data_IF_263932234619
#
_entry.id   IF_263932234619
#
_cell.length_a   1.000
_cell.length_b   1.000
_cell.length_c   1.000
_cell.angle_alpha   90.00
_cell.angle_beta   90.00
_cell.angle_gamma   90.00
#
_symmetry.space_group_name_H-M   'P 1'
#
loop_
_entity.id
_entity.type
_entity.pdbx_description
1 polymer ?
#
# COMPACT_ATOMS: atom_id res chain seq x y z
N UNK A 1 51.12 36.26 -19.89
CA UNK A 1 50.35 35.80 -21.43
C UNK A 1 49.25 35.10 -20.59
N UNK A 2 47.78 35.44 -21.42
CA UNK A 2 46.60 34.83 -21.01
C UNK A 2 46.52 34.25 -22.42
N UNK A 3 46.42 32.76 -22.03
CA UNK A 3 46.27 31.86 -23.16
C UNK A 3 44.63 31.97 -23.57
N UNK A 4 45.10 32.02 -25.29
CA UNK A 4 43.44 31.78 -25.77
C UNK A 4 42.49 30.92 -25.66
N UNK A 5 41.36 31.69 -24.82
CA UNK A 5 40.33 30.39 -24.43
C UNK A 5 39.89 29.91 -25.74
N UNK A 6 39.59 28.38 -25.58
CA UNK A 6 38.92 27.55 -26.12
C UNK A 6 37.98 27.89 -26.66
N UNK A 7 37.75 27.32 -27.68
CA UNK A 7 35.80 27.76 -28.51
C UNK A 7 35.71 26.35 -28.20
N UNK A 8 34.50 26.37 -27.64
CA UNK A 8 34.03 25.17 -27.51
C UNK A 8 32.84 25.31 -28.85
N UNK A 9 32.22 23.84 -29.39
CA UNK A 9 31.45 23.97 -30.16
C UNK A 9 29.77 23.56 -29.28
N UNK A 10 28.98 24.08 -30.12
CA UNK A 10 27.45 23.39 -29.46
C UNK A 10 27.24 22.28 -29.14
N UNK A 11 27.49 21.37 -30.08
CA UNK A 11 27.93 19.84 -29.39
C UNK A 11 28.63 19.29 -28.35
N UNK A 12 29.57 20.16 -27.76
CA UNK A 12 30.79 19.76 -26.92
C UNK A 12 29.86 20.58 -25.96
N UNK A 13 28.85 21.54 -25.76
CA UNK A 13 28.46 22.15 -25.06
C UNK A 13 26.82 21.51 -24.42
N UNK A 14 26.63 20.82 -25.14
CA UNK A 14 25.53 20.06 -24.80
C UNK A 14 26.16 18.40 -23.99
N UNK A 15 27.12 17.97 -24.58
CA UNK A 15 27.60 16.91 -23.94
C UNK A 15 27.97 17.27 -22.37
N UNK A 16 28.93 18.64 -22.57
CA UNK A 16 28.94 19.09 -20.93
C UNK A 16 27.89 19.23 -19.92
N UNK A 17 26.68 19.87 -20.83
CA UNK A 17 25.60 19.92 -19.89
C UNK A 17 24.98 18.72 -19.38
N UNK A 18 24.94 17.69 -20.37
CA UNK A 18 24.82 16.07 -20.13
C UNK A 18 25.57 15.43 -19.04
N UNK A 19 26.82 15.93 -19.20
CA UNK A 19 27.80 15.33 -17.96
C UNK A 19 27.27 15.88 -16.66
N UNK A 20 27.33 17.05 -16.67
CA UNK A 20 26.91 17.85 -15.43
C UNK A 20 25.56 18.13 -14.88
N UNK A 21 24.54 17.58 -15.36
CA UNK A 21 23.42 17.02 -14.75
C UNK A 21 23.46 15.78 -13.96
N UNK A 22 25.12 14.38 -13.92
CA UNK A 22 24.90 13.73 -13.48
C UNK A 22 26.29 14.31 -11.80
N UNK A 23 25.32 14.33 -10.90
CA UNK A 23 26.15 14.95 -9.72
C UNK A 23 27.04 13.67 -9.28
N UNK A 24 26.30 12.47 -9.24
CA UNK A 24 27.27 11.11 -9.37
C UNK A 24 28.79 11.36 -10.29
N UNK A 25 29.40 12.37 -10.95
CA UNK A 25 30.51 12.68 -11.11
C UNK A 25 31.58 13.74 -10.34
N UNK A 26 30.32 13.99 -9.62
CA UNK A 26 31.16 15.43 -9.13
C UNK A 26 31.87 15.63 -7.39
N UNK A 27 31.72 14.25 -6.75
CA UNK A 27 32.05 13.58 -6.05
C UNK A 27 32.74 12.10 -6.13
N UNK A 28 33.99 11.85 -6.78
CA UNK A 28 34.62 10.37 -7.51
C UNK A 28 35.09 10.40 -5.62
N UNK A 29 35.76 11.13 -5.52
CA UNK A 29 36.49 10.90 -3.80
C UNK A 29 35.92 11.08 -2.92
N UNK A 30 34.26 10.72 -2.79
CA UNK A 30 33.40 10.37 -1.53
C UNK A 30 32.43 9.11 -2.34
N UNK A 31 32.87 8.75 -3.35
CA UNK A 31 32.42 7.49 -3.82
C UNK A 31 33.34 5.89 -3.32
N UNK A 32 34.79 6.47 -2.96
CA UNK A 32 35.60 5.38 -2.55
C UNK A 32 35.53 5.02 -1.49
N UNK A 33 34.34 6.02 -0.67
CA UNK A 33 33.89 5.61 0.45
C UNK A 33 32.68 4.91 0.48
N UNK A 34 32.60 3.36 0.48
CA UNK A 34 31.54 2.90 0.13
C UNK A 34 30.47 3.16 1.56
N UNK A 35 29.92 3.71 1.21
CA UNK A 35 29.04 3.90 2.54
C UNK A 35 28.19 3.19 3.38
N UNK A 36 28.11 2.83 4.17
CA UNK A 36 27.80 0.90 4.42
C UNK A 36 26.37 0.86 4.21
N UNK A 37 25.34 2.34 3.89
CA UNK A 37 24.22 2.48 3.88
C UNK A 37 23.73 1.96 2.10
N UNK A 38 25.23 2.06 1.35
CA UNK A 38 25.39 1.88 -0.26
C UNK A 38 25.71 0.03 -0.48
N UNK A 39 25.89 -0.54 0.26
CA UNK A 39 25.90 -1.77 -0.15
C UNK A 39 24.70 -2.55 -0.08
N UNK A 40 24.38 -3.43 -1.65
CA UNK A 40 22.89 -4.43 -1.63
C UNK A 40 23.04 -5.11 -0.69
N UNK A 41 23.86 -5.86 0.13
CA UNK A 41 23.97 -6.42 1.30
C UNK A 41 23.13 -5.26 2.27
N UNK A 42 23.35 -4.18 3.04
CA UNK A 42 22.73 -3.49 4.15
C UNK A 42 21.38 -3.10 3.74
N UNK A 43 20.96 -2.61 2.23
CA UNK A 43 20.10 -2.39 1.61
C UNK A 43 18.60 -3.51 2.18
N UNK A 44 19.58 -4.97 1.60
CA UNK A 44 18.42 -5.73 1.78
C UNK A 44 18.07 -5.87 3.38
N UNK A 45 18.70 -6.07 3.76
CA UNK A 45 18.79 -5.93 5.51
C UNK A 45 17.98 -4.68 5.94
N UNK A 46 18.18 -3.48 5.74
CA UNK A 46 17.24 -2.32 6.30
C UNK A 46 15.85 -2.79 5.74
N UNK A 47 15.39 -3.13 4.60
CA UNK A 47 14.77 -3.55 3.88
C UNK A 47 13.52 -4.54 4.76
N UNK A 48 14.62 -5.75 5.15
CA UNK A 48 13.96 -6.63 5.70
C UNK A 48 12.92 -6.26 7.52
N UNK A 49 14.45 -5.26 7.78
CA UNK A 49 14.32 -4.42 9.36
C UNK A 49 12.79 -3.70 8.96
N UNK A 50 12.80 -2.44 8.05
CA UNK A 50 11.55 -2.06 8.03
C UNK A 50 10.23 -2.68 7.78
N UNK A 51 10.43 -4.03 6.55
CA UNK A 51 9.06 -4.97 6.58
C UNK A 51 8.41 -5.27 8.12
N UNK A 52 9.48 -5.83 8.87
CA UNK A 52 9.26 -6.40 9.95
C UNK A 52 8.72 -5.35 10.87
N UNK A 53 9.04 -4.42 10.58
CA UNK A 53 8.50 -3.28 11.78
C UNK A 53 7.36 -2.79 11.55
N UNK A 54 7.13 -2.51 10.36
CA UNK A 54 6.17 -2.21 9.29
C UNK A 54 4.80 -3.33 9.79
N UNK A 55 5.35 -4.74 9.70
CA UNK A 55 4.31 -5.82 10.03
C UNK A 55 3.82 -5.78 11.25
N UNK A 56 4.35 -5.21 12.21
CA UNK A 56 4.17 -4.88 14.00
C UNK A 56 2.94 -3.72 13.78
N UNK A 57 3.25 -2.89 12.92
CA UNK A 57 2.61 -1.40 13.25
C UNK A 57 0.94 -2.39 12.39
N UNK A 58 1.17 -3.15 11.15
CA UNK A 58 0.16 -3.15 10.38
C UNK A 58 -1.13 -4.29 11.52
N UNK A 59 -0.61 -5.35 12.09
CA UNK A 59 -0.97 -6.17 13.01
C UNK A 59 -2.13 -5.36 13.54
N UNK A 60 -1.58 -4.03 14.44
CA UNK A 60 -2.29 -3.28 14.95
C UNK A 60 -3.68 -2.63 14.98
N UNK A 61 -3.09 -1.65 13.59
CA UNK A 61 -4.31 -1.55 12.70
C UNK A 61 -5.35 -2.37 11.86
N UNK A 62 -4.65 -3.49 11.82
CA UNK A 62 -6.05 -4.86 11.42
C UNK A 62 -7.13 -5.00 12.75
N UNK A 63 -5.94 -5.63 13.86
CA UNK A 63 -6.95 -5.39 14.90
C UNK A 63 -8.20 -4.64 15.08
N UNK A 64 -8.10 -2.92 15.06
CA UNK A 64 -8.55 -2.00 15.27
C UNK A 64 -9.42 -1.51 13.86
N UNK A 65 -9.07 -2.23 12.59
CA UNK A 65 -10.31 -2.37 11.31
C UNK A 65 -11.00 -3.39 11.88
N UNK A 66 -10.70 -4.47 12.53
CA UNK A 66 -11.45 -5.47 12.49
C UNK A 66 -12.69 -5.77 13.69
N UNK A 67 -12.40 -4.54 14.14
CA UNK A 67 -13.42 -4.15 15.46
C UNK A 67 -14.19 -2.57 14.50
N UNK A 68 -13.52 -2.24 14.00
CA UNK A 68 -14.76 -1.42 13.35
C UNK A 68 -15.78 -2.12 12.39
N UNK A 69 -15.05 -3.11 11.38
CA UNK A 69 -16.10 -3.48 10.77
C UNK A 69 -17.44 -5.01 11.70
N UNK A 70 -16.71 -5.37 12.45
CA UNK A 70 -17.52 -5.77 13.38
C UNK A 70 -18.65 -4.76 13.83
N UNK A 71 -18.34 -3.72 14.40
CA UNK A 71 -19.05 -2.53 15.04
C UNK A 71 -20.27 -2.16 13.45
N UNK A 72 -19.64 -1.80 12.35
CA UNK A 72 -20.33 -1.43 11.04
C UNK A 72 -21.95 -2.97 10.89
N UNK A 73 -21.21 -3.97 11.18
CA UNK A 73 -22.12 -4.93 10.64
C UNK A 73 -23.30 -4.87 11.89
N UNK A 74 -22.97 -5.06 12.92
CA UNK A 74 -23.58 -4.75 14.11
C UNK A 74 -24.95 -3.48 13.50
N UNK A 75 -24.19 -2.54 14.05
CA UNK A 75 -25.03 -1.09 13.59
C UNK A 75 -26.07 -0.73 12.51
N UNK A 76 -25.35 -1.46 11.41
CA UNK A 76 -26.39 -1.49 10.08
C UNK A 76 -27.51 -2.56 10.20
N UNK A 77 -27.20 -3.61 11.06
CA UNK A 77 -28.34 -4.34 11.14
C UNK A 77 -29.34 -4.16 12.16
N UNK A 78 -29.37 -3.21 13.00
CA UNK A 78 -30.08 -2.26 13.79
C UNK A 78 -30.67 -1.33 13.08
N UNK A 79 -29.93 -0.75 12.35
CA UNK A 79 -30.53 0.48 11.60
C UNK A 79 -31.48 -0.13 10.50
N UNK A 80 -31.47 -1.11 10.04
CA UNK A 80 -31.83 -1.71 8.69
C UNK A 80 -33.30 -2.56 9.53
N UNK A 81 -33.52 -3.04 10.91
CA UNK A 81 -34.47 -3.38 11.69
C UNK A 81 -35.10 -2.32 11.20
N UNK A 82 -34.79 -1.60 12.81
CA UNK A 82 -35.51 -0.11 12.42
C UNK A 82 -35.87 0.68 11.84
N UNK A 83 -35.44 0.63 10.69
CA UNK A 83 -36.06 1.27 9.35
C UNK A 83 -37.50 0.46 8.43
N UNK A 84 -37.11 -0.83 8.30
CA UNK A 84 -37.95 -2.11 8.43
C UNK A 84 -39.32 -1.56 9.26
N UNK A 85 -39.00 -1.69 10.48
CA UNK A 85 -40.00 -1.39 11.45
C UNK A 85 -41.10 0.36 11.25
N UNK A 86 -40.13 0.99 11.30
CA UNK A 86 -40.91 2.60 10.66
C UNK A 86 -41.34 2.98 9.60
N UNK A 87 -40.92 2.16 8.57
CA UNK A 87 -41.39 1.77 7.26
C UNK A 87 -42.97 1.06 6.95
N UNK A 88 -42.45 -0.07 7.95
CA UNK A 88 -43.76 -1.09 7.74
C UNK A 88 -45.41 -0.55 7.43
N UNK A 89 -45.71 0.35 8.28
CA UNK A 89 -47.36 1.10 7.95
C UNK A 89 -47.58 1.65 7.01
N UNK A 90 -46.55 2.48 6.97
CA UNK A 90 -46.04 3.40 5.70
C UNK A 90 -46.19 2.77 4.16
N UNK A 91 -45.00 2.10 3.93
CA UNK A 91 -44.99 1.26 2.91
C UNK A 91 -44.72 0.17 2.98
N UNK A 92 -45.44 -1.09 2.84
CA UNK A 92 -45.15 -2.71 3.00
C UNK A 92 -44.34 -2.70 1.99
N UNK A 93 -44.22 -2.70 0.75
CA UNK A 93 -43.36 -2.74 -0.13
C UNK A 93 -42.38 -2.19 -0.39
N UNK A 94 -41.67 -1.26 0.56
CA UNK A 94 -40.35 -0.79 0.95
C UNK A 94 -39.57 -1.65 2.10
N UNK A 95 -40.43 -1.56 3.01
CA UNK A 95 -40.01 -2.39 3.99
C UNK A 95 -39.56 -3.68 3.82
N UNK A 96 -40.52 -4.34 3.12
CA UNK A 96 -40.10 -5.85 1.93
C UNK A 96 -38.57 -5.57 1.54
N UNK A 97 -38.32 -4.86 0.76
CA UNK A 97 -37.46 -4.37 -0.12
C UNK A 97 -36.02 -4.37 1.05
N UNK A 98 -36.59 -3.46 2.35
CA UNK A 98 -35.08 -3.72 3.27
C UNK A 98 -35.14 -4.33 3.56
N UNK A 99 -35.81 -5.09 3.98
CA UNK A 99 -36.05 -6.92 4.70
C UNK A 99 -35.19 -7.39 3.93
N UNK A 100 -35.49 -7.73 2.32
CA UNK A 100 -35.00 -8.80 1.31
C UNK A 100 -33.08 -8.03 1.43
N UNK A 101 -33.17 -6.97 1.32
CA UNK A 101 -31.53 -6.46 0.93
C UNK A 101 -30.99 -7.25 2.64
N UNK A 102 -31.32 -6.53 3.88
CA UNK A 102 -30.63 -7.24 4.84
C UNK A 102 -30.27 -8.62 5.40
N UNK A 103 -31.08 -9.01 4.64
CA UNK A 103 -31.19 -10.57 4.04
C UNK A 103 -30.07 -11.17 3.87
N UNK A 104 -29.69 -10.34 2.44
CA UNK A 104 -28.58 -10.78 1.39
C UNK A 104 -27.65 -10.32 1.98
N UNK A 105 -28.05 -9.10 2.73
CA UNK A 105 -26.22 -8.19 3.72
C UNK A 105 -25.93 -9.20 5.06
N UNK A 106 -26.76 -10.15 5.26
CA UNK A 106 -26.45 -10.85 6.48
C UNK A 106 -25.45 -12.59 6.12
N UNK A 107 -25.75 -12.68 5.02
CA UNK A 107 -24.75 -13.85 4.53
C UNK A 107 -23.62 -13.41 4.40
N UNK A 108 -23.46 -12.03 3.81
CA UNK A 108 -22.30 -11.58 3.82
C UNK A 108 -21.14 -10.94 4.85
N UNK A 109 -22.27 -10.84 5.85
CA UNK A 109 -21.92 -10.44 7.37
C UNK A 109 -21.58 -11.66 7.68
N UNK A 110 -21.99 -12.80 7.96
CA UNK A 110 -21.77 -14.33 8.70
C UNK A 110 -20.59 -14.39 7.89
N UNK A 111 -20.47 -14.53 6.80
CA UNK A 111 -19.24 -15.31 5.99
C UNK A 111 -17.86 -13.89 6.95
N UNK A 112 -17.79 -12.88 6.79
CA UNK A 112 -16.79 -11.63 7.89
C UNK A 112 -16.55 -11.94 8.52
N UNK A 113 -17.83 -12.63 9.40
CA UNK A 113 -18.08 -13.11 11.15
C UNK A 113 -16.87 -14.53 10.78
N UNK A 114 -17.11 -15.50 10.43
CA UNK A 114 -16.51 -16.49 10.45
C UNK A 114 -14.99 -16.68 10.42
N UNK A 115 -14.96 -15.83 9.19
CA UNK A 115 -13.16 -15.31 8.78
C UNK A 115 -12.36 -14.57 10.26
N UNK A 116 -13.19 -13.55 10.62
CA UNK A 116 -12.50 -13.11 11.89
C UNK A 116 -12.46 -14.04 13.12
N UNK A 117 -13.46 -15.02 13.00
CA UNK A 117 -13.60 -16.58 14.31
C UNK A 117 -12.24 -17.38 14.15
N UNK A 118 -12.29 -17.52 12.36
CA UNK A 118 -11.12 -18.58 12.62
C UNK A 118 -9.55 -18.00 11.88
N UNK A 119 -9.28 -16.60 11.65
CA UNK A 119 -8.37 -15.92 12.43
C UNK A 119 -7.94 -15.67 14.02
N UNK A 120 -8.84 -15.21 14.63
CA UNK A 120 -8.65 -15.69 16.06
C UNK A 120 -8.31 -17.34 16.22
N UNK A 121 -9.15 -18.12 16.11
CA UNK A 121 -8.66 -19.04 16.58
C UNK A 121 -7.30 -20.00 15.66
N UNK A 122 -6.97 -19.70 14.29
CA UNK A 122 -5.83 -19.90 14.00
C UNK A 122 -3.71 -18.95 14.69
N UNK A 123 -4.47 -17.72 15.44
CA UNK A 123 -4.06 -16.88 15.70
C UNK A 123 -3.73 -17.54 16.72
N UNK A 124 -4.57 -17.98 18.02
CA UNK A 124 -4.41 -18.99 19.42
C UNK A 124 -4.05 -17.34 20.21
N UNK A 125 -3.12 -17.88 20.93
CA UNK A 125 -2.79 -16.82 21.95
C UNK A 125 -1.83 -15.75 21.80
N UNK A 126 -1.50 -15.85 20.05
CA UNK A 126 -0.80 -14.65 19.58
C UNK A 126 -1.54 -13.52 18.95
N UNK A 127 -3.24 -13.81 19.22
CA UNK A 127 -4.00 -12.60 18.69
C UNK A 127 -4.45 -12.16 19.37
N UNK A 128 -3.87 -10.69 19.45
CA UNK A 128 -3.85 -9.27 20.41
C UNK A 128 -4.94 -8.33 20.27
N UNK A 129 -5.84 -9.09 19.04
CA UNK A 129 -7.64 -7.86 19.27
C UNK A 129 -8.36 -8.54 19.87
N UNK A 130 -9.61 -7.74 19.77
CA UNK A 130 -10.80 -8.22 20.29
C UNK A 130 -11.59 -8.60 18.90
N UNK A 131 -12.90 -9.82 19.36
CA UNK A 131 -14.03 -9.74 18.58
C UNK A 131 -15.26 -9.25 19.02
N UNK A 132 -14.96 -7.98 19.87
CA UNK A 132 -16.30 -7.76 20.98
C UNK A 132 -16.92 -6.14 19.58
N UNK A 133 -17.60 -5.92 19.46
CA UNK A 133 -18.43 -4.70 18.87
C UNK A 133 -17.87 -3.89 19.77
N UNK A 134 -17.38 -2.77 19.20
CA UNK A 134 -16.89 -1.50 19.69
C UNK A 134 -18.34 -0.49 19.51
N UNK A 135 -18.12 1.18 20.05
CA UNK A 135 -19.11 1.54 19.97
C UNK A 135 -18.96 2.91 19.17
N UNK A 136 -19.36 2.89 18.48
CA UNK A 136 -19.51 4.11 17.17
C UNK A 136 -19.46 5.75 17.57
N UNK A 137 -18.72 6.60 17.65
CA UNK A 137 -18.46 7.49 18.36
C UNK A 137 -19.21 9.05 17.60
N UNK A 138 -19.73 8.67 16.54
CA UNK A 138 -20.99 9.46 15.73
C UNK A 138 -22.49 8.76 15.76
N UNK A 139 -23.40 10.26 16.15
CA UNK A 139 -24.44 9.87 16.31
C UNK A 139 -25.28 10.15 14.59
N UNK A 140 -24.60 10.29 13.65
CA UNK A 140 -25.05 10.21 12.22
C UNK A 140 -25.91 8.83 12.20
N UNK A 141 -26.70 8.94 11.99
CA UNK A 141 -27.78 7.67 11.02
C UNK A 141 -26.15 7.12 10.04
N UNK A 142 -25.92 5.78 10.01
CA UNK A 142 -26.13 5.57 8.60
C UNK A 142 -26.61 6.13 7.03
N UNK A 143 -26.61 7.15 6.43
CA UNK A 143 -26.92 7.51 5.16
C UNK A 143 -26.51 6.36 4.31
N UNK A 144 -27.32 6.30 3.68
CA UNK A 144 -27.73 4.92 2.26
C UNK A 144 -25.88 4.75 1.58
N UNK A 145 -25.27 2.87 1.87
CA UNK A 145 -24.26 3.06 0.79
C UNK A 145 -24.27 3.83 -0.61
N UNK A 146 -25.33 4.31 -0.90
CA UNK A 146 -25.84 4.38 -1.72
C UNK A 146 -25.80 6.03 -2.77
N UNK A 147 -25.09 6.95 -2.09
CA UNK A 147 -24.59 8.10 -2.18
C UNK A 147 -23.14 8.12 -2.54
N UNK A 148 -22.77 7.18 -3.04
CA UNK A 148 -20.95 7.35 -3.58
C UNK A 148 -21.09 6.47 -4.97
N UNK A 149 -21.97 5.96 -5.62
CA UNK A 149 -21.31 5.37 -6.76
C UNK A 149 -21.51 5.93 -7.93
N UNK A 150 -21.38 7.54 -8.08
CA UNK A 150 -20.84 8.23 -8.95
C UNK A 150 -19.49 9.11 -8.92
N UNK A 151 -18.33 8.34 -8.48
CA UNK A 151 -16.77 9.00 -8.36
C UNK A 151 -16.89 9.60 -9.53
N UNK A 152 -17.20 11.00 -9.78
CA UNK A 152 -16.83 11.52 -11.47
C UNK A 152 -15.14 10.95 -11.89
N UNK A 153 -14.23 11.01 -10.36
CA UNK A 153 -13.20 10.81 -10.82
C UNK A 153 -12.44 9.54 -11.17
N UNK A 154 -13.43 8.58 -11.03
CA UNK A 154 -13.60 7.35 -11.33
C UNK A 154 -13.37 6.71 -12.95
N UNK A 155 -14.42 7.40 -13.52
CA UNK A 155 -14.76 7.76 -14.84
C UNK A 155 -13.90 8.92 -15.51
N UNK A 156 -12.83 9.62 -14.76
CA UNK A 156 -12.07 10.32 -15.31
C UNK A 156 -10.99 9.74 -15.81
N UNK A 157 -10.83 8.63 -14.43
CA UNK A 157 -9.21 7.82 -14.80
C UNK A 157 -9.45 6.55 -15.88
N UNK A 158 -10.55 6.04 -15.68
CA UNK A 158 -11.03 5.60 -17.08
C UNK A 158 -10.81 5.48 -18.01
N UNK A 159 -11.21 7.37 -18.59
CA UNK A 159 -11.01 7.96 -19.37
C UNK A 159 -9.20 8.10 -20.10
N UNK A 160 -8.92 8.51 -19.05
CA UNK A 160 -7.53 8.74 -19.04
C UNK A 160 -6.23 6.95 -19.34
N UNK A 161 -7.38 6.39 -18.94
CA UNK A 161 -6.16 4.85 -18.96
C UNK A 161 -6.59 4.67 -20.30
N UNK A 162 -7.66 4.49 -20.77
CA UNK A 162 -8.58 4.41 -22.03
C UNK A 162 -7.55 4.93 -22.99
N UNK A 163 -7.49 6.72 -23.04
CA UNK A 163 -6.46 7.08 -24.21
C UNK A 163 -5.30 7.08 -24.26
N UNK A 164 -4.43 6.47 -23.08
CA UNK A 164 -2.80 5.91 -22.65
C UNK A 164 -3.40 4.97 -23.41
N UNK A 165 -4.01 4.21 -23.44
CA UNK A 165 -3.91 2.13 -24.39
C UNK A 165 -3.82 2.59 -25.60
N UNK A 166 -4.72 3.66 -25.92
CA UNK A 166 -4.76 3.80 -27.10
C UNK A 166 -3.85 4.98 -27.97
N UNK A 167 -3.00 5.66 -27.19
CA UNK A 167 -1.75 6.06 -27.40
C UNK A 167 -0.51 5.39 -27.29
N UNK A 168 -0.47 4.10 -27.06
CA UNK A 168 0.38 2.76 -26.76
C UNK A 168 -0.10 2.19 -28.05
N UNK A 169 -1.74 1.99 -28.43
CA UNK A 169 -1.20 1.31 -29.97
C UNK A 169 -1.08 1.67 -31.08
N UNK A 170 -1.09 3.47 -31.15
CA UNK A 170 -0.88 4.13 -32.24
C UNK A 170 0.97 4.20 -32.31
N UNK A 171 1.87 3.79 -31.08
CA UNK A 171 2.96 4.23 -31.13
C UNK A 171 4.09 2.71 -31.58
N UNK A 172 3.61 1.97 -31.76
CA UNK A 172 3.84 0.41 -32.14
C UNK A 172 4.89 0.37 -31.74
N UNK A 173 5.49 0.56 -30.93
CA UNK A 173 6.48 -0.43 -30.09
C UNK A 173 6.58 -1.29 -29.44
N UNK A 174 6.58 -2.51 -30.29
CA UNK A 174 6.61 -3.96 -29.78
C UNK A 174 7.15 -4.11 -28.22
N UNK A 175 6.03 -4.61 -27.49
CA UNK A 175 6.65 -5.30 -25.75
C UNK A 175 7.29 -5.86 -25.67
N UNK A 176 8.75 -5.68 -25.85
CA UNK A 176 9.88 -5.93 -24.82
C UNK A 176 8.85 -6.44 -23.46
N UNK A 177 8.44 -7.49 -23.11
CA UNK A 177 8.10 -7.74 -22.16
C UNK A 177 9.86 -8.22 -21.41
N UNK A 178 9.87 -7.24 -20.92
CA UNK A 178 10.92 -7.09 -19.41
C UNK A 178 10.79 -8.18 -18.53
N UNK A 179 11.09 -9.53 -18.70
CA UNK A 179 10.95 -10.45 -17.81
C UNK A 179 11.70 -9.45 -16.54
N UNK A 180 10.70 -9.16 -15.53
CA UNK A 180 11.15 -8.46 -14.58
C UNK A 180 11.94 -10.01 -13.81
N UNK A 181 13.45 -10.37 -13.80
CA UNK A 181 13.75 -11.38 -13.40
C UNK A 181 14.61 -10.93 -11.85
N UNK A 182 13.13 -11.63 -10.93
CA UNK A 182 12.83 -11.45 -9.54
C UNK A 182 13.86 -12.40 -8.81
N UNK A 183 14.84 -12.85 -9.75
CA UNK A 183 15.26 -13.84 -9.20
C UNK A 183 16.93 -12.78 -8.69
N UNK A 184 17.13 -11.43 -9.05
CA UNK A 184 17.98 -10.80 -9.34
C UNK A 184 18.16 -10.14 -7.62
N UNK A 185 17.27 -10.79 -6.81
CA UNK A 185 17.41 -10.64 -5.04
C UNK A 185 18.66 -11.61 -5.39
N UNK A 186 19.63 -11.33 -5.04
CA UNK A 186 20.66 -12.18 -4.56
C UNK A 186 20.57 -12.88 -3.84
N UNK A 187 20.90 -14.73 -3.61
CA UNK A 187 21.08 -14.98 -2.50
C UNK A 187 22.56 -14.62 -1.55
N UNK A 188 22.33 -13.79 -0.62
CA UNK A 188 23.07 -13.50 0.48
C UNK A 188 22.09 -14.39 1.18
N UNK A 189 23.25 -15.45 1.27
CA UNK A 189 23.24 -16.44 2.03
C UNK A 189 22.79 -16.08 3.62
N UNK A 190 22.22 -16.65 4.82
CA UNK A 190 21.94 -15.77 5.72
C UNK A 190 23.30 -15.67 6.67
N UNK A 191 23.82 -16.68 6.44
CA UNK A 191 26.01 -16.68 7.01
C UNK A 191 26.30 -15.36 6.45
N UNK A 192 25.83 -15.27 5.43
CA UNK A 192 26.91 -13.54 5.16
C UNK A 192 26.36 -12.04 5.63
N UNK A 193 24.67 -12.75 5.79
CA UNK A 193 23.79 -11.53 6.56
C UNK A 193 24.69 -11.14 7.64
N UNK A 194 24.53 -12.24 8.79
CA UNK A 194 24.89 -12.42 9.82
C UNK A 194 26.68 -11.94 10.24
N UNK A 195 27.52 -12.61 9.04
CA UNK A 195 28.88 -11.92 9.13
C UNK A 195 28.89 -10.09 9.49
N UNK A 196 27.84 -9.47 8.52
CA UNK A 196 28.04 -8.29 7.93
C UNK A 196 27.35 -7.78 9.15
N UNK A 197 26.32 -8.24 9.49
CA UNK A 197 25.57 -7.65 10.59
C UNK A 197 26.53 -6.87 12.48
N UNK A 198 26.84 -8.29 12.18
CA UNK A 198 28.70 -8.11 13.38
C UNK A 198 29.05 -6.81 12.77
N UNK A 199 29.79 -6.64 11.37
CA UNK A 199 30.27 -5.62 11.18
C UNK A 199 29.85 -4.23 10.77
N UNK A 200 28.60 -4.12 10.92
CA UNK A 200 27.71 -2.64 10.91
C UNK A 200 27.81 -2.31 12.11
N UNK A 201 27.72 -3.50 13.32
CA UNK A 201 27.34 -3.23 15.01
C UNK A 201 28.84 -2.68 15.43
N UNK A 202 30.22 -3.22 14.90
CA UNK A 202 31.45 -2.59 15.39
C UNK A 202 31.63 -1.30 14.60
N UNK A 203 31.15 -0.56 13.58
CA UNK A 203 31.73 0.54 13.18
C UNK A 203 30.25 1.61 14.20
N UNK A 204 29.68 1.02 14.85
CA UNK A 204 28.62 2.31 15.77
C UNK A 204 28.91 2.01 16.92
N UNK A 205 29.79 1.23 17.73
CA UNK A 205 30.34 1.10 19.02
C UNK A 205 31.38 2.14 19.21
N UNK A 206 32.39 2.47 17.80
CA UNK A 206 33.46 3.68 17.87
C UNK A 206 33.45 5.11 17.55
N UNK A 207 32.40 5.39 17.12
CA UNK A 207 31.75 6.78 16.86
C UNK A 207 30.91 7.84 18.03
#
# INVERSE_FOLDING_TARGET
MVPPARQLRWDEVIEYAFLSDFDLLQKPAELSEVRPWASPTARVLLDKYFKIQRAQEEIQRCNIEICRVITSIRDEKIFLVAKEDEVRQSNPGLAWCIRRYWFRRERYDSTHMQRFQDLAKKAGERFTGTLEPGVRLSKVVPTSPMEGLLDPSREAAEREAQEIARQMEESGDRDEELEIDDDLGERIEEEQLAEQLDTIYLVSEDA
#
